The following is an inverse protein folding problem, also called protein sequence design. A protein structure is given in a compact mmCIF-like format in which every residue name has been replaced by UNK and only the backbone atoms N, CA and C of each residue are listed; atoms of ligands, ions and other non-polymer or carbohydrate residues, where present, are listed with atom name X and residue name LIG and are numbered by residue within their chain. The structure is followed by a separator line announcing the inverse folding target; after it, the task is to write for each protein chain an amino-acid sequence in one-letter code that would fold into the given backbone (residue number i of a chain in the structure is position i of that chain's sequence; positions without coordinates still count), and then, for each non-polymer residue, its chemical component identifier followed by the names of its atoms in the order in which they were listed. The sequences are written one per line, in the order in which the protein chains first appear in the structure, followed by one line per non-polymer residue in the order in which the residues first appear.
data_IF_171870905028
#
_entry.id   IF_171870905028
#
_cell.length_a   1.000
_cell.length_b   1.000
_cell.length_c   1.000
_cell.angle_alpha   90.00
_cell.angle_beta   90.00
_cell.angle_gamma   90.00
#
_symmetry.space_group_name_H-M   'P 1'
#
loop_
_entity.id
_entity.type
_entity.pdbx_description
1 polymer ?
#
# COMPACT_ATOMS: atom_id res chain seq x y z
N UNK A 1 5.44 1.45 -22.67
CA UNK A 1 4.13 2.01 -22.28
C UNK A 1 4.27 1.36 -20.88
N UNK A 2 4.49 1.37 -20.13
CA UNK A 2 3.81 0.40 -18.80
C UNK A 2 2.45 0.59 -18.28
N UNK A 3 1.76 -0.62 -18.18
CA UNK A 3 0.38 -0.65 -18.10
C UNK A 3 -0.19 -0.19 -16.97
N UNK A 4 -1.04 0.89 -16.82
CA UNK A 4 -1.41 1.77 -15.62
C UNK A 4 -2.01 0.96 -14.93
N UNK A 5 -3.02 0.37 -15.24
CA UNK A 5 -3.42 -0.83 -14.33
C UNK A 5 -2.60 -1.79 -13.43
N UNK A 6 -1.63 -2.30 -13.98
CA UNK A 6 -0.20 -3.26 -13.58
C UNK A 6 0.14 -2.33 -12.11
N UNK A 7 0.09 -1.32 -12.48
CA UNK A 7 1.34 -0.54 -11.40
C UNK A 7 0.12 0.19 -10.30
N UNK A 8 -1.20 -0.02 -10.31
CA UNK A 8 -2.69 -0.03 -9.49
C UNK A 8 -2.76 -1.11 -8.89
N UNK A 9 -2.81 -2.19 -9.59
CA UNK A 9 -2.78 -3.33 -8.91
C UNK A 9 -1.53 -4.03 -7.89
N UNK A 10 -0.29 -3.51 -8.05
CA UNK A 10 0.86 -3.35 -7.19
C UNK A 10 0.75 -2.92 -6.01
N UNK A 11 0.37 -0.92 -6.39
CA UNK A 11 -0.02 -0.63 -4.90
C UNK A 11 -1.08 -1.30 -4.52
N UNK A 12 -2.35 -1.55 -4.31
CA UNK A 12 -3.32 -2.34 -4.03
C UNK A 12 -2.77 -3.55 -3.18
N UNK A 13 -1.89 -4.37 -4.10
CA UNK A 13 -1.63 -5.59 -3.17
C UNK A 13 -0.61 -5.02 -1.96
N UNK A 14 0.45 -3.98 -1.81
CA UNK A 14 1.10 -3.51 -1.24
C UNK A 14 0.17 -3.06 0.24
N UNK A 15 -0.64 -2.50 -0.48
CA UNK A 15 -1.66 -2.09 1.14
C UNK A 15 -2.06 -3.20 1.35
N UNK A 16 -2.56 -4.18 1.09
CA UNK A 16 -3.11 -5.50 1.24
C UNK A 16 -2.76 -6.14 2.40
N UNK A 17 -1.31 -6.38 2.07
CA UNK A 17 0.03 -6.89 2.49
C UNK A 17 0.29 -6.12 3.83
N UNK A 18 0.53 -4.91 3.61
CA UNK A 18 0.42 -3.84 5.12
C UNK A 18 -0.62 -4.42 6.02
N UNK A 19 -1.89 -3.72 5.60
CA UNK A 19 -2.75 -3.84 6.46
C UNK A 19 -2.79 -4.96 7.20
N UNK A 20 -2.38 -6.57 6.89
CA UNK A 20 -2.54 -7.67 6.95
C UNK A 20 -1.49 -8.04 8.04
N UNK A 21 -0.29 -7.54 7.86
CA UNK A 21 0.81 -7.67 8.79
C UNK A 21 0.34 -6.33 10.43
N UNK A 22 0.18 -5.43 9.88
CA UNK A 22 -0.81 -4.68 10.74
C UNK A 22 -1.72 -5.00 11.43
N UNK A 23 -2.90 -5.85 11.25
CA UNK A 23 -3.45 -6.70 11.90
C UNK A 23 -2.90 -8.03 12.95
N UNK A 24 -1.84 -8.62 11.92
CA UNK A 24 -1.74 -9.61 12.77
C UNK A 24 -0.87 -9.43 13.64
N UNK A 25 0.61 -8.52 13.38
CA UNK A 25 1.87 -8.52 14.28
C UNK A 25 1.25 -7.07 14.73
N UNK A 26 0.77 -6.54 15.39
CA UNK A 26 0.35 -5.15 15.79
C UNK A 26 -0.99 -4.87 16.07
N UNK A 27 -1.49 -5.73 16.74
CA UNK A 27 -3.13 -5.61 17.51
C UNK A 27 -3.60 -4.23 17.49
N UNK A 28 -4.20 -3.93 17.17
CA UNK A 28 -5.23 -2.21 17.65
C UNK A 28 -4.50 -1.76 19.48
N UNK A 29 -3.96 -1.06 19.28
CA UNK A 29 -3.26 -0.37 20.35
C UNK A 29 -2.03 -0.11 20.85
N UNK A 30 -1.07 -1.33 20.30
CA UNK A 30 0.21 -1.23 19.91
C UNK A 30 0.84 0.17 18.88
N UNK A 31 2.10 0.54 19.30
CA UNK A 31 2.41 1.58 18.70
C UNK A 31 2.87 0.86 16.78
N UNK A 32 2.66 1.60 16.09
CA UNK A 32 2.36 1.24 14.85
C UNK A 32 3.92 0.82 14.18
N UNK A 33 4.27 -0.11 13.66
CA UNK A 33 5.74 -0.32 13.02
C UNK A 33 6.15 0.96 11.98
N UNK A 34 7.38 1.62 12.43
CA UNK A 34 7.78 2.78 11.32
C UNK A 34 8.10 2.01 9.93
N UNK A 35 8.32 0.80 9.71
CA UNK A 35 8.64 0.29 8.53
C UNK A 35 7.01 -0.07 7.48
N UNK A 36 5.91 -0.22 8.52
CA UNK A 36 4.62 -1.03 7.93
C UNK A 36 3.88 0.60 7.60
N UNK A 37 3.74 1.59 8.57
CA UNK A 37 4.03 2.98 7.76
C UNK A 37 4.21 3.46 6.38
N UNK A 38 5.78 3.43 6.24
CA UNK A 38 6.02 3.55 5.35
C UNK A 38 5.84 3.04 4.16
N UNK A 39 5.01 0.95 4.34
CA UNK A 39 4.70 0.59 3.40
C UNK A 39 3.01 1.18 2.81
N UNK A 40 2.28 1.52 3.75
CA UNK A 40 1.22 2.24 3.83
C UNK A 40 1.18 3.27 2.69
N UNK A 41 2.35 4.16 2.78
CA UNK A 41 2.16 5.62 2.36
C UNK A 41 2.43 5.44 1.03
N UNK A 42 3.46 4.43 0.40
CA UNK A 42 4.05 3.85 -0.78
C UNK A 42 2.72 3.51 -1.18
N UNK A 43 2.13 2.43 -0.68
CA UNK A 43 0.93 1.29 -1.50
C UNK A 43 0.30 2.67 -1.74
N UNK A 44 -0.21 3.74 -1.16
CA UNK A 44 -1.24 4.54 -1.38
C UNK A 44 -0.78 5.47 -2.35
N UNK A 45 0.59 6.24 -2.44
CA UNK A 45 1.00 7.03 -3.32
C UNK A 45 1.25 5.86 -4.84
N UNK A 46 1.61 4.88 -5.07
CA UNK A 46 1.62 3.58 -5.90
C UNK A 46 0.29 3.79 -6.65
N UNK A 47 -0.93 3.82 -5.65
CA UNK A 47 -2.28 3.10 -6.46
C UNK A 47 -2.70 4.76 -6.74
N UNK A 48 -1.97 5.73 -6.08
CA UNK A 48 -2.84 7.04 -6.65
C UNK A 48 -2.14 7.07 -7.87
N UNK A 49 -0.91 7.43 -8.34
CA UNK A 49 0.05 7.23 -9.58
C UNK A 49 -0.52 6.52 -10.42
N UNK A 50 -0.98 5.16 -10.09
CA UNK A 50 -1.30 4.08 -11.22
C UNK A 50 -2.95 4.89 -11.59
N UNK A 51 -3.40 5.19 -10.59
CA UNK A 51 -4.82 6.01 -10.97
C UNK A 51 -5.04 7.60 -11.71
N UNK A 52 -3.90 8.16 -11.30
CA UNK A 52 -3.48 9.63 -12.23
C UNK A 52 -3.33 8.75 -13.57
N UNK A 53 -2.61 8.35 -14.08
CA UNK A 53 -2.08 7.65 -15.22
C UNK A 53 -2.62 7.15 -16.09
N UNK A 54 -3.55 6.64 -15.06
CA UNK A 54 -4.95 5.68 -16.27
C UNK A 54 -6.30 6.81 -16.43
N UNK A 55 -6.25 7.97 -16.14
CA UNK A 55 -6.76 8.85 -16.90
C UNK A 55 -6.06 9.43 -17.81
#
# INVERSE_FOLDING_TARGET
MGNPIKLMLLGITILLVTIFFQQVVSPVGGNPSPVLQLLLVLGIGTTLVGFFKNK
#
